data_IF_191969954754
#
_entry.id   IF_191969954754
#
_cell.length_a   1.000
_cell.length_b   1.000
_cell.length_c   1.000
_cell.angle_alpha   90.00
_cell.angle_beta   90.00
_cell.angle_gamma   90.00
#
_symmetry.space_group_name_H-M   'P 1'
#
loop_
_entity.id
_entity.type
_entity.pdbx_description
1 polymer ?
#
# COMPACT_ATOMS: atom_id res chain seq x y z
N UNK A 1 -16.07 -11.41 -21.46
CA UNK A 1 -15.16 -11.96 -21.79
C UNK A 1 -14.28 -12.30 -20.58
N UNK A 2 -14.11 -11.53 -19.80
CA UNK A 2 -13.16 -11.67 -18.19
C UNK A 2 -13.93 -13.15 -17.66
N UNK A 3 -15.15 -13.58 -17.50
CA UNK A 3 -15.51 -14.81 -17.19
C UNK A 3 -14.64 -16.06 -17.34
N UNK A 4 -14.57 -15.70 -19.27
CA UNK A 4 -14.00 -17.35 -19.86
C UNK A 4 -12.74 -17.04 -19.81
N UNK A 5 -11.14 -15.98 -19.36
CA UNK A 5 -10.07 -16.41 -18.86
C UNK A 5 -10.21 -16.43 -17.04
N UNK A 6 -11.08 -16.17 -16.41
CA UNK A 6 -10.83 -16.92 -14.89
C UNK A 6 -10.96 -18.21 -15.14
N UNK A 7 -11.79 -18.60 -16.13
CA UNK A 7 -12.31 -20.27 -15.97
C UNK A 7 -11.28 -20.56 -16.75
N UNK A 8 -10.29 -20.60 -17.27
CA UNK A 8 -9.37 -21.11 -17.56
C UNK A 8 -8.05 -21.64 -16.23
N UNK A 9 -7.99 -20.34 -15.19
CA UNK A 9 -7.28 -20.24 -14.26
C UNK A 9 -7.96 -21.08 -13.00
N UNK A 10 -8.95 -21.79 -12.94
CA UNK A 10 -9.99 -22.07 -11.98
C UNK A 10 -9.07 -22.99 -11.24
N UNK A 11 -7.92 -24.12 -12.11
CA UNK A 11 -7.64 -25.00 -11.61
C UNK A 11 -5.70 -25.06 -11.41
N UNK A 12 -4.99 -25.02 -10.73
CA UNK A 12 -3.59 -25.47 -10.21
C UNK A 12 -4.07 -26.77 -10.94
N UNK A 13 -2.68 -27.75 -11.18
CA UNK A 13 -2.98 -29.19 -11.55
C UNK A 13 -2.70 -29.73 -10.93
N UNK A 14 -2.96 -29.70 -9.61
CA UNK A 14 -3.03 -30.36 -8.56
C UNK A 14 -4.62 -29.88 -7.71
N UNK A 15 -5.30 -29.53 -8.55
CA UNK A 15 -6.99 -29.90 -8.31
C UNK A 15 -7.23 -28.24 -7.65
N UNK A 16 -6.55 -27.50 -7.23
CA UNK A 16 -7.00 -25.99 -6.79
C UNK A 16 -7.33 -24.97 -6.98
N UNK A 17 -7.83 -23.68 -7.04
CA UNK A 17 -7.64 -22.37 -7.18
C UNK A 17 -6.05 -21.71 -7.37
N UNK A 18 -6.24 -21.55 -8.16
CA UNK A 18 -4.63 -20.71 -8.59
C UNK A 18 -4.37 -19.21 -7.88
N UNK A 19 -3.48 -19.20 -7.13
CA UNK A 19 -3.13 -17.59 -7.01
C UNK A 19 -4.07 -16.91 -7.54
N UNK A 20 -3.40 -16.59 -8.52
CA UNK A 20 -3.77 -15.46 -9.42
C UNK A 20 -5.26 -15.35 -9.24
N UNK A 21 -6.02 -15.96 -9.64
CA UNK A 21 -7.30 -16.08 -9.15
C UNK A 21 -8.06 -16.18 -8.43
N UNK A 22 -7.24 -16.73 -7.04
CA UNK A 22 -7.86 -15.85 -5.52
C UNK A 22 -7.17 -14.43 -5.55
N UNK A 23 -5.93 -13.84 -6.05
CA UNK A 23 -5.50 -12.43 -5.79
C UNK A 23 -6.72 -11.62 -6.65
N UNK A 24 -7.82 -11.60 -8.01
CA UNK A 24 -8.72 -11.53 -8.22
C UNK A 24 -9.94 -11.23 -7.81
N UNK A 25 -9.96 -12.38 -7.39
CA UNK A 25 -11.60 -12.53 -6.51
C UNK A 25 -11.56 -11.48 -4.79
N UNK A 26 -10.58 -12.08 -4.24
CA UNK A 26 -10.43 -11.05 -3.18
C UNK A 26 -10.76 -9.63 -3.66
N UNK A 27 -9.63 -9.15 -4.53
CA UNK A 27 -9.81 -7.59 -4.81
C UNK A 27 -11.12 -6.94 -5.13
N UNK A 28 -12.14 -7.92 -6.04
CA UNK A 28 -13.45 -8.22 -6.13
C UNK A 28 -14.79 -7.87 -5.12
N UNK A 29 -13.99 -8.79 -4.23
CA UNK A 29 -14.50 -9.05 -2.13
C UNK A 29 -14.51 -8.08 -1.74
N UNK A 30 -13.05 -7.13 -1.71
CA UNK A 30 -13.09 -6.02 -1.30
C UNK A 30 -13.53 -4.54 -1.60
N UNK A 31 -13.78 -4.63 -3.00
CA UNK A 31 -14.82 -3.71 -3.61
C UNK A 31 -16.25 -4.24 -3.51
N UNK A 32 -16.62 -4.69 -3.45
CA UNK A 32 -17.78 -5.50 -2.40
C UNK A 32 -18.07 -5.37 -0.70
N UNK A 33 -17.12 -4.61 -0.57
CA UNK A 33 -17.08 -4.90 1.20
C UNK A 33 -17.51 -6.10 1.98
N UNK A 34 -16.89 -7.51 0.98
CA UNK A 34 -17.13 -8.55 1.89
C UNK A 34 -15.77 -9.53 2.06
N UNK A 35 -15.46 -8.56 3.48
CA UNK A 35 -13.74 -8.36 3.94
C UNK A 35 -13.50 -9.64 4.38
N UNK A 36 -14.52 -11.02 5.31
CA UNK A 36 -14.41 -12.13 5.39
C UNK A 36 -13.76 -13.37 4.37
N UNK A 37 -14.74 -13.33 3.34
CA UNK A 37 -14.49 -13.41 2.16
C UNK A 37 -13.29 -13.49 1.32
N UNK A 38 -13.01 -11.86 1.04
CA UNK A 38 -11.83 -11.74 0.71
C UNK A 38 -10.43 -11.79 1.74
N UNK A 39 -10.61 -12.18 3.24
CA UNK A 39 -9.60 -13.04 3.85
C UNK A 39 -8.95 -14.03 3.28
N UNK A 40 -10.56 -14.90 3.78
CA UNK A 40 -10.24 -16.55 3.79
C UNK A 40 -9.55 -16.69 1.98
N UNK A 41 -9.43 -15.71 0.77
CA UNK A 41 -9.32 -15.95 -0.35
C UNK A 41 -7.34 -15.92 -0.09
N UNK A 42 -7.70 -14.89 0.40
CA UNK A 42 -5.88 -13.95 0.66
C UNK A 42 -5.43 -15.11 1.30
N UNK A 43 -5.33 -15.37 2.77
CA UNK A 43 -4.81 -16.54 3.22
C UNK A 43 -4.66 -17.70 2.44
N UNK A 44 -6.07 -18.32 1.55
CA UNK A 44 -5.22 -19.56 0.95
C UNK A 44 -4.50 -18.90 -0.17
N UNK A 45 -4.10 -18.01 -1.12
CA UNK A 45 -3.10 -17.49 -1.68
C UNK A 45 -2.03 -17.62 -0.86
N UNK A 46 -1.61 -16.98 0.21
CA UNK A 46 -0.54 -17.04 1.21
C UNK A 46 -0.14 -18.50 1.21
N UNK A 47 -0.84 -19.47 1.89
CA UNK A 47 -0.68 -20.75 1.95
C UNK A 47 -0.46 -21.64 0.57
N UNK A 48 -0.36 -21.60 -0.43
CA UNK A 48 0.43 -21.34 -1.93
C UNK A 48 1.54 -20.76 -1.65
N UNK A 49 1.91 -19.55 -1.64
CA UNK A 49 3.18 -18.79 -1.58
C UNK A 49 2.92 -17.50 -0.72
N UNK A 50 3.95 -17.84 0.69
CA UNK A 50 3.47 -16.91 1.43
C UNK A 50 4.34 -15.84 1.37
N UNK A 51 5.27 -15.81 0.54
CA UNK A 51 6.23 -14.47 -0.25
C UNK A 51 5.75 -13.60 -1.04
N UNK A 52 4.00 -13.88 -1.28
CA UNK A 52 3.55 -13.19 -2.18
C UNK A 52 3.36 -11.94 -2.20
N UNK A 53 3.78 -10.75 -2.59
CA UNK A 53 3.67 -9.39 -2.20
C UNK A 53 2.23 -8.95 -2.54
N UNK A 54 1.70 -9.18 -3.36
CA UNK A 54 0.46 -8.75 -3.92
C UNK A 54 -0.50 -9.23 -2.90
N UNK A 55 -0.55 -10.50 -2.81
CA UNK A 55 -1.73 -10.97 -1.41
C UNK A 55 -0.94 -10.32 -0.11
N UNK A 56 0.07 -9.94 0.30
CA UNK A 56 0.34 -9.27 1.25
C UNK A 56 -0.34 -7.57 1.58
N UNK A 57 0.23 -6.90 0.39
CA UNK A 57 -0.59 -5.85 -0.27
C UNK A 57 -2.34 -5.31 0.08
N UNK A 58 -3.05 -6.85 -0.57
CA UNK A 58 -4.21 -6.83 -0.65
C UNK A 58 -5.15 -7.09 0.88
N UNK A 59 -3.86 -7.95 1.60
CA UNK A 59 -4.26 -8.17 3.20
C UNK A 59 -4.25 -7.13 4.09
N UNK A 60 -3.48 -6.15 3.77
CA UNK A 60 -3.14 -4.80 4.27
C UNK A 60 -4.23 -4.38 4.21
N UNK A 61 -5.00 -4.25 2.91
CA UNK A 61 -6.07 -3.10 2.52
C UNK A 61 -7.50 -3.69 3.27
N UNK A 62 -7.54 -5.12 3.41
CA UNK A 62 -9.09 -5.24 4.13
C UNK A 62 -8.57 -5.29 5.50
N UNK A 63 -7.16 -5.21 6.22
CA UNK A 63 -7.25 -4.81 7.67
C UNK A 63 -7.85 -3.10 7.70
N UNK A 64 -7.07 -2.19 6.61
CA UNK A 64 -7.16 -0.67 6.21
C UNK A 64 -8.75 -0.59 6.27
N UNK A 65 -9.50 -1.40 5.47
CA UNK A 65 -10.95 -0.69 5.37
C UNK A 65 -12.16 -1.39 6.74
N UNK A 66 -10.90 -2.68 7.83
CA UNK A 66 -11.99 -3.07 8.69
C UNK A 66 -11.64 -1.92 10.01
N UNK A 67 -10.55 -1.03 9.72
CA UNK A 67 -9.86 0.02 10.74
C UNK A 67 -9.21 -0.78 11.41
N UNK A 68 -8.39 -1.88 11.31
CA UNK A 68 -7.07 -2.47 12.34
C UNK A 68 -5.78 -1.79 11.24
N UNK A 69 -5.77 -0.72 11.41
CA UNK A 69 -4.38 -0.21 11.33
C UNK A 69 -2.79 -0.65 11.58
N UNK A 70 -2.74 -1.25 12.99
CA UNK A 70 -1.66 -2.35 13.41
C UNK A 70 -1.43 -3.67 11.97
N UNK A 71 -2.59 -4.38 11.90
CA UNK A 71 -2.00 -5.34 10.95
C UNK A 71 -2.09 -4.95 10.06
N UNK A 72 -2.55 -3.87 9.40
CA UNK A 72 -2.71 -3.27 8.54
C UNK A 72 -1.30 -2.47 7.62
N UNK A 73 -1.03 -1.97 8.86
CA UNK A 73 0.73 -1.92 9.00
C UNK A 73 1.63 -2.94 8.23
N UNK A 74 1.24 -4.16 9.09
CA UNK A 74 2.36 -5.26 9.28
C UNK A 74 2.28 -5.99 8.12
N UNK A 75 1.12 -6.10 7.07
CA UNK A 75 0.80 -6.63 5.73
C UNK A 75 1.69 -5.57 4.87
N UNK A 76 1.42 -4.51 4.73
CA UNK A 76 2.03 -3.10 3.59
C UNK A 76 3.80 -3.42 3.73
N UNK A 77 4.22 -3.69 5.13
CA UNK A 77 5.41 -3.34 5.40
C UNK A 77 5.97 -5.21 4.85
N UNK A 78 5.16 -6.26 5.14
CA UNK A 78 5.69 -7.41 4.56
C UNK A 78 5.39 -7.23 2.94
N UNK A 79 4.67 -7.05 2.38
CA UNK A 79 4.47 -7.04 1.04
C UNK A 79 5.77 -6.01 0.40
N UNK A 80 6.26 -5.12 1.31
CA UNK A 80 7.24 -4.07 0.10
C UNK A 80 8.59 -5.35 0.60
N UNK A 81 8.60 -6.46 1.29
CA UNK A 81 9.87 -6.85 1.67
C UNK A 81 10.07 -7.80 0.64
N UNK A 82 8.87 -8.46 0.02
CA UNK A 82 8.57 -9.33 -1.19
C UNK A 82 9.25 -9.15 -2.33
N UNK A 83 9.58 -9.56 -3.17
CA UNK A 83 10.51 -9.69 -5.01
C UNK A 83 9.10 -10.94 -5.33
N UNK A 84 8.83 -10.59 -6.91
CA UNK A 84 8.77 -9.29 -6.88
C UNK A 84 7.64 -8.56 -6.49
N UNK A 85 7.92 -6.99 -6.27
CA UNK A 85 7.30 -5.73 -5.61
C UNK A 85 5.22 -6.51 -6.40
N UNK A 86 4.49 -5.80 -5.75
CA UNK A 86 3.03 -5.54 -5.54
C UNK A 86 2.89 -5.00 -6.71
N UNK A 87 2.00 -5.09 -7.52
CA UNK A 87 1.33 -4.45 -8.97
C UNK A 87 1.50 -3.03 -9.07
N UNK A 88 1.43 -2.34 -7.54
CA UNK A 88 1.04 -0.62 -7.33
C UNK A 88 1.88 -0.63 -5.80
N UNK A 89 3.08 -0.49 -5.89
CA UNK A 89 3.86 -0.20 -4.69
C UNK A 89 3.67 1.42 -4.16
N UNK A 90 3.10 1.93 -5.63
CA UNK A 90 3.06 3.65 -4.99
C UNK A 90 1.70 3.78 -4.19
N UNK A 91 0.60 2.68 -4.38
CA UNK A 91 -0.27 2.69 -3.40
C UNK A 91 -0.53 1.98 -2.26
N UNK A 92 0.77 1.14 -2.16
CA UNK A 92 1.15 -0.08 -1.07
C UNK A 92 1.37 1.34 -0.01
N UNK A 93 2.55 1.67 -0.35
CA UNK A 93 3.66 2.96 0.40
C UNK A 93 2.77 4.31 0.96
N UNK A 94 1.35 4.51 0.08
CA UNK A 94 0.72 5.96 0.04
C UNK A 94 0.10 5.29 1.45
N UNK A 95 -0.77 4.27 1.53
CA UNK A 95 -1.22 4.02 2.65
C UNK A 95 -0.60 3.48 3.69
N UNK A 96 0.39 3.10 3.80
CA UNK A 96 1.62 2.65 4.98
C UNK A 96 1.84 3.82 5.08
N UNK A 97 1.95 4.82 4.24
CA UNK A 97 2.17 6.17 4.81
C UNK A 97 1.37 6.86 5.56
N UNK A 98 -0.22 6.75 5.57
CA UNK A 98 -1.38 7.64 5.64
C UNK A 98 -1.43 6.81 7.46
N UNK A 99 -1.32 5.30 7.22
CA UNK A 99 -1.29 4.71 8.34
C UNK A 99 -0.56 5.66 9.71
N UNK A 100 0.54 5.61 9.22
CA UNK A 100 2.06 5.97 10.10
C UNK A 100 1.40 7.36 10.63
N UNK A 101 1.04 7.93 9.36
CA UNK A 101 0.65 9.87 9.72
C UNK A 101 -0.63 9.86 11.23
N UNK A 102 -1.53 8.90 11.03
CA UNK A 102 -2.68 9.06 12.02
C UNK A 102 -2.53 7.96 13.27
N UNK A 103 -1.25 7.45 13.59
CA UNK A 103 -1.01 6.87 14.55
C UNK A 103 0.10 7.79 15.23
N UNK A 104 0.37 9.16 14.26
CA UNK A 104 0.64 10.25 15.11
C UNK A 104 1.63 10.20 16.54
N UNK A 105 2.20 9.09 16.40
CA UNK A 105 3.81 9.19 17.55
C UNK A 105 4.79 9.46 17.02
N UNK A 106 5.42 10.77 17.86
CA UNK A 106 6.98 11.55 17.22
C UNK A 106 7.74 9.96 16.04
N UNK A 107 8.13 8.79 16.67
CA UNK A 107 8.92 7.85 15.96
C UNK A 107 8.41 7.57 14.85
N UNK A 108 6.95 7.51 15.05
CA UNK A 108 5.82 6.95 13.54
C UNK A 108 5.92 8.01 12.13
N UNK A 109 6.72 8.86 12.40
CA UNK A 109 6.34 10.26 11.60
C UNK A 109 7.78 10.00 10.55
N UNK A 110 8.82 9.64 11.20
CA UNK A 110 9.81 9.67 9.88
C UNK A 110 9.43 8.13 9.15
N UNK A 111 9.14 7.40 9.61
CA UNK A 111 8.59 5.79 8.71
C UNK A 111 7.80 6.56 8.00
N UNK A 112 6.64 7.34 8.08
CA UNK A 112 5.63 8.13 7.07
C UNK A 112 6.23 8.53 6.71
N UNK A 113 7.05 9.61 7.02
CA UNK A 113 7.79 10.71 5.57
C UNK A 113 8.67 9.49 4.68
N UNK A 114 9.77 8.99 5.02
CA UNK A 114 9.92 8.14 4.11
C UNK A 114 9.24 7.42 3.26
N UNK A 115 8.22 6.67 3.14
CA UNK A 115 7.10 5.75 2.69
C UNK A 115 6.33 6.98 1.86
N UNK A 116 6.54 8.28 2.11
CA UNK A 116 5.60 8.89 1.83
C UNK A 116 6.31 9.59 0.42
N UNK A 117 7.93 9.79 0.79
CA UNK A 117 8.96 10.20 -0.27
C UNK A 117 8.75 8.95 -1.33
N UNK A 118 9.24 7.51 -1.04
CA UNK A 118 9.88 7.28 -1.77
C UNK A 118 8.28 6.57 -2.76
N UNK A 119 6.69 6.99 -2.32
CA UNK A 119 5.57 7.02 -3.06
C UNK A 119 6.13 8.03 -3.86
N UNK A 120 6.14 9.34 -3.90
CA UNK A 120 6.80 10.61 -4.66
C UNK A 120 7.02 9.96 -5.52
N UNK A 121 8.80 9.31 -5.40
CA UNK A 121 9.54 9.02 -6.31
C UNK A 121 8.70 8.18 -7.39
N UNK A 122 7.98 7.39 -7.30
CA UNK A 122 7.00 6.40 -7.87
C UNK A 122 6.07 7.31 -8.74
N UNK A 123 5.31 8.07 -8.36
CA UNK A 123 4.55 9.07 -8.90
C UNK A 123 4.04 10.73 -8.15
N UNK A 124 5.23 11.16 -8.89
CA UNK A 124 5.12 12.46 -8.10
C UNK A 124 4.01 13.69 -8.30
N UNK A 125 2.95 13.27 -9.28
CA UNK A 125 1.72 13.83 -9.29
C UNK A 125 0.55 13.87 -8.90
N UNK A 126 1.08 12.56 -7.57
CA UNK A 126 -0.04 11.96 -6.89
C UNK A 126 -0.32 13.26 -5.46
N UNK A 127 -1.34 14.07 -5.63
CA UNK A 127 -1.90 15.20 -4.54
C UNK A 127 -2.09 14.73 -3.62
N UNK A 128 -2.69 13.53 -3.16
CA UNK A 128 -2.39 12.73 -1.07
C UNK A 128 -1.08 12.99 -1.48
N UNK A 129 -0.22 12.73 -1.57
CA UNK A 129 1.24 12.54 -1.46
C UNK A 129 2.08 13.66 -0.12
N UNK A 130 1.62 15.01 -1.57
CA UNK A 130 1.56 16.08 -1.01
C UNK A 130 0.85 16.72 0.30
N UNK A 131 -0.28 16.09 0.39
CA UNK A 131 -1.28 16.51 1.94
C UNK A 131 -0.66 15.96 2.62
N UNK A 132 -0.21 14.24 2.85
CA UNK A 132 0.60 14.09 3.63
C UNK A 132 1.79 14.33 4.37
N UNK A 133 2.39 14.98 3.58
CA UNK A 133 3.77 15.20 3.78
C UNK A 133 3.35 16.59 4.34
N UNK A 134 2.35 17.50 3.82
CA UNK A 134 2.00 18.74 4.33
C UNK A 134 2.09 18.74 5.92
N UNK A 135 1.22 17.83 6.07
CA UNK A 135 0.56 17.61 7.35
C UNK A 135 1.63 17.08 8.15
N UNK A 136 2.42 16.21 7.81
CA UNK A 136 3.39 15.87 8.88
C UNK A 136 4.56 17.21 8.85
N UNK A 137 5.13 18.16 8.00
CA UNK A 137 5.42 19.25 8.55
C UNK A 137 5.03 20.16 9.46
N UNK A 138 3.82 20.18 9.35
CA UNK A 138 2.96 21.31 9.96
C UNK A 138 3.39 20.53 11.86
N UNK A 139 2.90 18.87 11.81
CA UNK A 139 2.88 18.45 13.20
C UNK A 139 4.39 18.57 13.72
N UNK A 140 5.40 18.64 12.76
CA UNK A 140 7.03 18.53 13.15
C UNK A 140 7.35 19.80 13.80
N UNK A 141 7.04 20.89 13.06
CA UNK A 141 7.16 22.78 13.29
C UNK A 141 6.52 22.82 14.61
N UNK A 142 5.35 22.30 14.53
CA UNK A 142 4.67 22.54 16.25
C UNK A 142 5.26 22.24 17.44
N UNK A 143 6.01 21.15 17.42
CA UNK A 143 6.69 20.49 18.61
C UNK A 143 7.99 20.60 18.94
N UNK A 144 8.52 21.70 17.84
CA UNK A 144 9.64 22.23 17.86
C UNK A 144 10.91 21.88 17.79
N UNK A 145 11.25 20.96 17.20
CA UNK A 145 11.97 19.65 16.18
C UNK A 145 12.09 20.80 15.05
N UNK A 146 13.49 20.93 15.05
CA UNK A 146 14.26 21.28 13.32
C UNK A 146 13.75 20.12 12.48
N UNK A 147 12.89 20.59 11.78
CA UNK A 147 12.42 19.65 10.82
C UNK A 147 13.53 18.95 9.82
N UNK A 148 13.72 17.84 9.62
CA UNK A 148 14.32 17.44 8.56
C UNK A 148 13.25 17.52 7.34
N UNK A 149 13.00 18.77 7.00
CA UNK A 149 11.91 18.89 5.92
C UNK A 149 13.02 19.64 4.93
N UNK A 150 13.56 19.03 3.78
CA UNK A 150 14.43 18.86 2.82
C UNK A 150 13.91 18.60 1.39
N UNK A 151 13.13 17.57 1.38
CA UNK A 151 12.77 17.27 -0.03
C UNK A 151 11.65 17.86 -0.80
N UNK A 152 10.49 18.17 0.44
CA UNK A 152 8.85 18.74 -0.02
C UNK A 152 8.90 20.24 -0.93
N UNK A 153 10.16 21.08 -0.31
CA UNK A 153 10.43 22.43 -1.41
C UNK A 153 11.50 22.20 -2.31
N UNK A 154 12.10 21.18 -2.21
CA UNK A 154 13.43 21.37 -3.31
C UNK A 154 12.67 20.16 -4.77
N UNK A 155 11.83 19.70 -4.44
CA UNK A 155 10.89 18.47 -5.28
C UNK A 155 9.88 19.03 -5.85
N UNK A 156 9.33 19.60 -5.10
CA UNK A 156 8.17 20.93 -5.94
C UNK A 156 9.12 21.66 -6.72
N UNK A 157 10.05 22.66 -6.62
CA UNK A 157 10.58 23.69 -6.90
C UNK A 157 11.17 22.58 -8.44
N UNK A 158 11.94 21.70 -8.63
CA UNK A 158 12.50 21.07 -9.81
C UNK A 158 11.07 21.17 -10.80
N UNK A 159 9.92 20.67 -10.29
CA UNK A 159 9.09 20.08 -11.50
C UNK A 159 8.35 22.31 -12.21
N UNK A 160 8.84 23.12 -11.29
CA UNK A 160 8.57 24.45 -12.17
C UNK A 160 9.42 24.44 -12.87
N UNK A 161 10.27 23.90 -13.07
CA UNK A 161 11.62 24.65 -14.32
C UNK A 161 12.25 23.84 -15.23
N UNK A 162 11.26 22.53 -15.73
CA UNK A 162 11.21 22.25 -16.76
C UNK A 162 9.93 22.65 -17.49
N UNK A 163 10.33 23.49 -18.62
CA UNK A 163 9.26 24.51 -20.03
C UNK A 163 10.08 23.22 -20.97
N UNK A 164 8.74 22.62 -21.49
CA UNK A 164 8.64 21.47 -23.05
C UNK A 164 9.27 22.26 -23.72
#
# INVERSE_FOLDING_TARGET
MAERALAQELLSPEGGYNVSYLLHLARLQLHRGEYASAMANLEEALHQNDENAEAWALKGHCYLLQGDLCRARESYECSLSFQPPPADPHLVLLRLGSICQEAGQLGELSLAESALTEANHLNSRNARVWIYLSFICLKVSRQGLKAFIVPVVECANKHIQEPG
#
